data_IF_045732411598
#
_entry.id   IF_045732411598
#
_cell.length_a   1.000
_cell.length_b   1.000
_cell.length_c   1.000
_cell.angle_alpha   90.00
_cell.angle_beta   90.00
_cell.angle_gamma   90.00
#
_symmetry.space_group_name_H-M   'P 1'
#
loop_
_entity.id
_entity.type
_entity.pdbx_description
1 polymer ?
#
# COMPACT_ATOMS: atom_id res chain seq x y z
N UNK A 1 -64.34 -3.03 14.77
CA UNK A 1 -63.96 -2.01 14.49
C UNK A 1 -63.40 -2.13 13.16
N UNK A 2 -64.00 -1.25 12.16
CA UNK A 2 -64.05 -1.12 10.79
C UNK A 2 -62.82 0.03 10.43
N UNK A 3 -61.78 0.17 9.49
CA UNK A 3 -61.86 0.57 8.08
C UNK A 3 -60.29 0.03 7.53
N UNK A 4 -59.90 -1.05 6.65
CA UNK A 4 -60.53 -1.12 5.21
C UNK A 4 -60.67 0.19 4.42
N UNK A 5 -59.22 0.05 3.66
CA UNK A 5 -59.65 0.46 1.94
C UNK A 5 -58.77 -0.63 1.29
N UNK A 6 -58.71 -1.33 0.27
CA UNK A 6 -58.18 -1.72 -0.65
C UNK A 6 -57.88 -0.85 -2.08
N UNK A 7 -56.90 -1.22 -2.71
CA UNK A 7 -57.04 -0.84 -4.66
C UNK A 7 -55.52 -1.19 -4.85
N UNK A 8 -55.27 -1.95 -5.92
CA UNK A 8 -55.61 -2.66 -6.66
C UNK A 8 -54.33 -3.57 -7.36
N UNK A 9 -54.20 -5.13 -7.85
CA UNK A 9 -53.12 -6.06 -8.27
C UNK A 9 -53.11 -5.60 -9.95
N UNK A 10 -52.38 -6.09 -10.88
CA UNK A 10 -51.73 -7.76 -10.57
C UNK A 10 -50.64 -7.51 -11.40
N UNK A 11 -49.62 -8.59 -10.59
CA UNK A 11 -48.93 -9.86 -11.09
C UNK A 11 -49.65 -10.58 -12.11
N UNK A 12 -49.29 -11.18 -13.21
CA UNK A 12 -49.77 -12.60 -13.75
C UNK A 12 -48.29 -12.84 -14.41
N UNK A 13 -48.42 -14.39 -14.07
CA UNK A 13 -47.32 -15.91 -14.72
C UNK A 13 -47.38 -15.79 -15.47
N UNK A 14 -46.46 -17.00 -16.09
CA UNK A 14 -46.73 -18.40 -16.47
C UNK A 14 -45.97 -17.94 -17.68
N UNK A 15 -44.88 -19.43 -18.34
CA UNK A 15 -44.25 -20.03 -17.88
C UNK A 15 -43.32 -20.88 -19.15
N UNK A 16 -42.27 -21.92 -18.70
CA UNK A 16 -41.72 -22.27 -19.77
C UNK A 16 -41.88 -22.62 -21.27
N UNK A 17 -41.10 -22.74 -22.55
CA UNK A 17 -41.38 -23.13 -23.44
C UNK A 17 -39.61 -23.73 -24.40
N UNK A 18 -39.07 -24.50 -24.30
CA UNK A 18 -38.00 -24.95 -25.23
C UNK A 18 -37.57 -24.37 -26.77
N UNK A 19 -36.55 -24.17 -27.13
CA UNK A 19 -36.19 -23.54 -28.38
C UNK A 19 -36.38 -25.07 -29.40
N UNK A 20 -37.12 -25.32 -29.90
CA UNK A 20 -37.27 -26.51 -30.90
C UNK A 20 -38.59 -25.91 -31.83
N UNK A 21 -38.55 -26.11 -33.51
CA UNK A 21 -39.48 -25.56 -34.54
C UNK A 21 -39.69 -24.07 -34.71
N UNK A 22 -38.69 -23.62 -35.87
CA UNK A 22 -38.98 -22.91 -36.69
C UNK A 22 -37.89 -23.19 -37.91
N UNK A 23 -38.24 -23.97 -38.58
CA UNK A 23 -37.43 -23.99 -39.99
C UNK A 23 -38.42 -23.77 -40.84
N UNK A 24 -38.40 -22.95 -41.68
CA UNK A 24 -39.17 -23.41 -42.99
C UNK A 24 -39.62 -21.34 -43.13
N UNK A 25 -39.10 -20.87 -44.30
CA UNK A 25 -39.10 -20.90 -45.45
C UNK A 25 -37.94 -20.23 -46.44
N UNK A 26 -37.21 -21.15 -47.41
CA UNK A 26 -36.66 -20.32 -48.15
C UNK A 26 -37.28 -20.79 -49.77
N UNK A 27 -37.11 -19.40 -50.78
CA UNK A 27 -36.41 -20.47 -51.85
C UNK A 27 -35.30 -19.10 -52.55
N UNK A 28 -34.59 -19.34 -53.00
CA UNK A 28 -33.67 -18.84 -54.25
C UNK A 28 -32.34 -19.91 -54.73
N UNK A 29 -32.82 -21.14 -54.92
CA UNK A 29 -31.26 -21.55 -55.86
C UNK A 29 -30.77 -20.95 -56.99
N UNK A 30 -29.37 -21.07 -56.40
CA UNK A 30 -28.72 -21.70 -57.75
C UNK A 30 -27.43 -22.62 -57.11
N UNK A 31 -27.52 -23.96 -57.66
CA UNK A 31 -26.43 -24.92 -56.95
C UNK A 31 -25.94 -25.06 -58.49
N UNK A 32 -24.12 -25.51 -57.92
CA UNK A 32 -23.79 -26.53 -58.70
C UNK A 32 -22.62 -27.08 -58.31
N UNK A 33 -22.83 -28.33 -58.02
CA UNK A 33 -21.66 -29.59 -57.09
C UNK A 33 -20.50 -29.72 -57.92
N UNK A 34 -19.68 -29.05 -56.86
CA UNK A 34 -18.28 -29.90 -56.85
C UNK A 34 -17.89 -29.65 -55.93
N UNK A 35 -17.82 -30.92 -55.06
CA UNK A 35 -16.66 -32.11 -54.31
C UNK A 35 -15.43 -31.40 -53.76
N UNK A 36 -15.87 -31.77 -52.51
CA UNK A 36 -14.81 -32.13 -50.94
C UNK A 36 -14.39 -31.33 -50.20
N UNK A 37 -14.74 -31.78 -49.29
CA UNK A 37 -14.38 -31.61 -47.67
C UNK A 37 -13.00 -30.30 -47.45
N UNK A 38 -13.26 -29.63 -46.93
CA UNK A 38 -12.21 -28.48 -45.91
C UNK A 38 -11.41 -29.23 -44.76
N UNK A 39 -10.80 -30.13 -44.99
CA UNK A 39 -10.05 -30.34 -43.83
C UNK A 39 -9.03 -29.61 -43.37
N UNK A 40 -9.72 -28.58 -42.29
CA UNK A 40 -8.65 -27.80 -41.10
C UNK A 40 -7.18 -28.12 -40.92
N UNK A 41 -6.48 -28.04 -42.18
CA UNK A 41 -5.20 -28.52 -41.53
C UNK A 41 -4.35 -27.17 -41.63
N UNK A 42 -3.08 -27.28 -40.49
CA UNK A 42 -2.53 -25.93 -40.17
C UNK A 42 -1.55 -25.69 -40.93
N UNK A 43 -1.45 -24.26 -40.86
CA UNK A 43 -0.27 -23.68 -41.03
C UNK A 43 1.06 -24.23 -42.30
N UNK A 44 1.08 -23.70 -43.18
CA UNK A 44 2.42 -22.98 -43.93
C UNK A 44 3.32 -24.26 -45.07
N UNK A 45 3.27 -23.26 -46.36
CA UNK A 45 3.89 -23.78 -47.35
C UNK A 45 3.72 -24.35 -48.78
N UNK A 46 3.23 -23.27 -49.67
CA UNK A 46 3.03 -23.65 -51.12
C UNK A 46 4.59 -24.20 -51.31
N UNK A 47 4.26 -25.34 -52.38
CA UNK A 47 5.39 -26.25 -53.01
C UNK A 47 5.12 -25.91 -54.11
N UNK A 48 6.03 -24.74 -54.91
CA UNK A 48 6.12 -24.89 -56.65
C UNK A 48 6.36 -25.73 -57.31
N UNK A 49 5.89 -27.19 -58.27
CA UNK A 49 6.63 -27.88 -58.50
C UNK A 49 7.02 -27.65 -60.40
N UNK A 50 8.18 -27.54 -60.29
CA UNK A 50 9.16 -27.32 -61.69
C UNK A 50 9.08 -28.75 -62.14
N UNK A 51 8.93 -28.77 -63.80
CA UNK A 51 9.18 -30.21 -64.73
C UNK A 51 10.80 -30.51 -64.84
N UNK A 52 11.29 -30.06 -64.04
CA UNK A 52 12.67 -30.77 -64.26
C UNK A 52 13.06 -31.55 -62.91
N UNK A 53 13.45 -32.96 -62.38
CA UNK A 53 14.02 -33.81 -61.83
C UNK A 53 15.13 -33.25 -61.07
N UNK A 54 15.33 -32.40 -60.87
CA UNK A 54 16.37 -32.56 -60.07
C UNK A 54 16.25 -32.05 -58.32
N UNK A 55 15.92 -32.69 -57.66
CA UNK A 55 16.08 -32.02 -55.87
C UNK A 55 16.38 -30.86 -55.51
N UNK A 56 15.73 -30.25 -55.85
CA UNK A 56 16.50 -28.67 -54.61
C UNK A 56 16.46 -29.25 -53.08
N UNK A 57 18.01 -29.32 -52.50
CA UNK A 57 17.95 -29.83 -51.33
C UNK A 57 17.66 -28.38 -50.42
N UNK A 58 16.54 -28.50 -50.17
CA UNK A 58 16.13 -27.06 -49.46
C UNK A 58 16.97 -27.55 -48.26
N UNK A 59 17.90 -26.84 -47.65
CA UNK A 59 18.48 -26.87 -46.15
C UNK A 59 17.69 -25.54 -45.57
N UNK A 60 17.07 -26.12 -44.69
CA UNK A 60 15.98 -25.49 -44.07
C UNK A 60 16.75 -25.45 -42.97
N UNK A 61 16.78 -23.53 -42.99
CA UNK A 61 17.55 -23.11 -41.83
C UNK A 61 17.40 -23.23 -40.81
N UNK A 62 17.68 -24.43 -39.90
CA UNK A 62 17.22 -24.55 -38.44
C UNK A 62 17.98 -23.81 -37.51
N UNK A 63 18.71 -23.09 -38.03
CA UNK A 63 19.51 -22.41 -37.29
C UNK A 63 18.50 -20.53 -36.88
N UNK A 64 17.31 -20.63 -37.33
CA UNK A 64 16.67 -19.30 -37.35
C UNK A 64 16.23 -18.83 -35.97
N UNK A 65 15.39 -19.93 -35.50
CA UNK A 65 14.65 -20.28 -34.44
C UNK A 65 15.71 -19.59 -32.85
N UNK A 66 16.60 -20.68 -32.75
CA UNK A 66 17.78 -20.03 -31.98
C UNK A 66 18.08 -18.36 -31.94
N UNK A 67 19.14 -17.74 -33.41
CA UNK A 67 18.87 -16.21 -33.73
C UNK A 67 18.22 -15.62 -32.73
N UNK A 68 16.62 -15.80 -32.84
CA UNK A 68 15.53 -14.88 -32.69
C UNK A 68 15.58 -14.97 -30.75
N UNK A 69 15.08 -16.14 -30.70
CA UNK A 69 15.29 -16.40 -28.83
C UNK A 69 16.54 -15.64 -28.49
N UNK A 70 17.16 -15.89 -28.97
CA UNK A 70 18.89 -15.29 -28.49
C UNK A 70 18.43 -13.66 -28.64
N UNK A 71 18.64 -13.52 -29.49
CA UNK A 71 18.10 -11.82 -29.56
C UNK A 71 17.28 -11.48 -28.76
N UNK A 72 15.98 -11.79 -28.87
CA UNK A 72 14.92 -11.45 -27.12
C UNK A 72 15.53 -11.39 -25.75
N UNK A 73 15.93 -12.54 -25.74
CA UNK A 73 16.64 -12.65 -24.54
C UNK A 73 17.58 -11.77 -24.06
N UNK A 74 18.57 -11.12 -24.61
CA UNK A 74 19.62 -10.58 -24.90
C UNK A 74 18.91 -8.87 -24.54
N UNK A 75 17.93 -9.03 -25.29
CA UNK A 75 17.19 -7.59 -25.00
C UNK A 75 16.61 -7.77 -23.50
N UNK A 76 15.88 -8.56 -23.38
CA UNK A 76 15.52 -8.89 -21.91
C UNK A 76 16.61 -8.76 -21.03
N UNK A 77 17.38 -9.19 -21.15
CA UNK A 77 18.66 -9.16 -20.13
C UNK A 77 19.43 -7.61 -20.29
N UNK A 78 19.74 -7.29 -21.63
CA UNK A 78 20.08 -6.12 -21.81
C UNK A 78 19.08 -4.59 -20.69
N UNK A 79 17.93 -5.01 -20.97
CA UNK A 79 16.73 -3.97 -20.45
C UNK A 79 16.62 -3.80 -18.45
N UNK A 80 16.93 -5.65 -18.18
CA UNK A 80 17.15 -5.73 -16.81
C UNK A 80 18.63 -5.30 -16.55
N UNK A 81 19.35 -5.58 -17.29
CA UNK A 81 20.61 -4.87 -16.52
C UNK A 81 20.84 -2.98 -16.45
N UNK A 82 20.46 -2.58 -17.82
CA UNK A 82 19.53 -0.97 -17.96
C UNK A 82 19.11 -0.45 -16.45
N UNK A 83 17.90 -1.17 -16.45
CA UNK A 83 16.95 -1.18 -15.28
C UNK A 83 17.64 -1.58 -13.74
N UNK A 84 18.27 -2.14 -13.85
CA UNK A 84 19.30 -2.54 -12.40
C UNK A 84 21.06 -2.04 -11.92
N UNK A 85 21.12 -0.80 -13.20
CA UNK A 85 22.50 -0.13 -13.32
C UNK A 85 21.38 1.05 -13.36
N UNK A 86 20.77 1.53 -14.15
CA UNK A 86 20.16 2.79 -13.79
C UNK A 86 19.45 2.53 -12.46
N UNK A 87 19.08 1.70 -11.93
CA UNK A 87 18.26 2.08 -10.45
C UNK A 87 19.20 1.74 -9.27
N UNK A 88 20.68 0.92 -9.57
CA UNK A 88 22.03 1.55 -8.95
C UNK A 88 22.09 3.05 -8.79
N UNK A 89 22.38 3.69 -10.45
CA UNK A 89 22.79 4.91 -10.80
C UNK A 89 21.50 6.01 -10.46
N UNK A 90 20.51 5.71 -10.61
CA UNK A 90 19.15 6.73 -9.73
C UNK A 90 18.86 6.49 -8.58
N UNK A 91 19.93 5.56 -7.59
CA UNK A 91 20.72 6.28 -6.58
C UNK A 91 21.62 7.51 -6.74
N UNK A 92 20.57 8.22 -6.68
CA UNK A 92 20.80 9.66 -6.86
C UNK A 92 21.39 9.61 -6.05
N UNK A 93 23.18 9.73 -6.07
CA UNK A 93 23.87 10.04 -5.18
C UNK A 93 23.53 10.80 -4.38
N UNK A 94 22.84 11.40 -3.54
CA UNK A 94 22.17 12.75 -2.94
C UNK A 94 24.21 12.99 -2.46
N UNK A 95 24.52 14.09 -2.97
CA UNK A 95 25.36 14.77 -2.47
C UNK A 95 25.66 14.58 -1.40
N UNK A 96 26.00 14.39 -0.06
CA UNK A 96 25.81 14.28 1.13
C UNK A 96 25.66 16.06 1.38
N UNK A 97 24.18 16.01 1.54
CA UNK A 97 23.77 17.57 1.92
C UNK A 97 24.12 17.00 3.53
N UNK A 98 25.48 18.13 3.68
CA UNK A 98 25.96 18.22 4.52
C UNK A 98 24.04 18.72 5.13
N UNK A 99 23.61 17.99 5.95
CA UNK A 99 22.42 18.23 6.89
C UNK A 99 22.97 19.53 7.60
N UNK A 100 23.04 20.61 6.66
CA UNK A 100 23.76 21.94 7.00
C UNK A 100 22.41 22.38 8.63
N UNK A 101 22.50 22.40 9.30
CA UNK A 101 21.46 22.26 10.29
C UNK A 101 20.33 23.25 9.78
N UNK A 102 19.01 23.24 9.32
CA UNK A 102 18.32 23.92 8.65
C UNK A 102 17.82 24.34 9.95
N UNK A 103 18.28 25.31 10.55
CA UNK A 103 17.04 26.41 11.73
C UNK A 103 15.90 25.44 11.74
N UNK A 104 15.03 24.57 11.96
CA UNK A 104 14.10 24.22 12.16
C UNK A 104 13.33 25.23 12.01
N UNK A 105 12.35 25.45 11.29
CA UNK A 105 11.44 26.72 11.21
C UNK A 105 10.95 26.24 12.43
N UNK A 106 10.55 27.53 12.99
CA UNK A 106 11.08 28.10 14.34
C UNK A 106 9.79 27.31 14.92
N UNK A 107 10.23 26.01 15.91
CA UNK A 107 9.75 25.03 16.29
C UNK A 107 8.17 25.68 17.24
N UNK A 108 7.23 25.38 16.24
CA UNK A 108 5.76 25.84 16.88
C UNK A 108 5.93 25.09 17.96
N UNK A 109 5.91 25.52 19.24
CA UNK A 109 5.92 24.79 20.82
C UNK A 109 4.81 23.62 20.26
N UNK A 110 5.44 22.50 20.70
CA UNK A 110 4.15 21.29 20.17
C UNK A 110 3.15 21.55 21.31
N UNK A 111 1.70 21.44 20.44
CA UNK A 111 0.94 22.07 21.12
C UNK A 111 0.54 20.58 22.13
N UNK A 112 0.66 20.88 23.31
CA UNK A 112 0.37 19.22 24.25
C UNK A 112 -0.84 19.88 24.75
N UNK A 113 -2.12 18.41 24.42
CA UNK A 113 -3.03 18.04 24.48
C UNK A 113 -3.13 16.63 25.41
N UNK A 114 -3.96 16.57 26.10
CA UNK A 114 -4.01 15.55 27.22
C UNK A 114 -2.71 15.08 27.91
N UNK A 115 -1.15 15.71 27.77
CA UNK A 115 0.16 15.63 28.23
C UNK A 115 0.61 14.87 26.77
N UNK A 116 0.73 14.65 25.89
CA UNK A 116 1.27 14.21 24.54
C UNK A 116 1.51 15.79 23.94
N UNK A 117 2.13 15.12 23.09
CA UNK A 117 2.96 16.35 21.74
C UNK A 117 2.55 16.26 20.84
N UNK A 118 1.33 17.48 20.00
CA UNK A 118 0.65 17.38 18.76
C UNK A 118 1.19 18.38 17.67
N UNK A 119 2.58 18.59 17.08
CA UNK A 119 2.72 18.96 16.03
C UNK A 119 1.73 19.61 15.38
N UNK A 120 1.79 20.92 15.01
CA UNK A 120 0.29 21.12 14.05
C UNK A 120 1.21 21.16 12.57
N UNK A 121 1.97 21.17 12.10
CA UNK A 121 3.05 20.66 10.55
C UNK A 121 3.08 19.73 10.12
N UNK A 122 2.09 18.66 11.15
CA UNK A 122 1.54 17.11 10.55
C UNK A 122 0.52 16.66 10.15
N UNK A 123 -0.01 15.57 9.85
CA UNK A 123 -0.86 15.58 9.73
C UNK A 123 -1.10 13.54 10.08
N UNK A 124 -1.90 13.27 10.91
CA UNK A 124 -2.13 12.02 11.62
C UNK A 124 -3.54 10.94 11.22
N UNK A 125 -2.99 9.96 11.00
CA UNK A 125 -3.98 8.88 11.26
C UNK A 125 -4.54 8.60 12.23
N UNK A 126 -5.87 8.13 12.80
CA UNK A 126 -6.47 7.60 13.85
C UNK A 126 -5.89 6.36 14.34
N UNK A 127 -5.22 5.56 13.82
CA UNK A 127 -4.36 4.62 14.17
C UNK A 127 -3.07 5.22 14.91
N UNK A 128 -2.74 6.42 15.26
CA UNK A 128 -1.61 6.69 15.77
C UNK A 128 -0.04 6.96 14.82
N UNK A 129 -0.28 6.64 13.71
CA UNK A 129 0.69 7.31 13.02
C UNK A 129 0.76 8.40 12.57
N UNK A 130 1.89 9.22 12.02
CA UNK A 130 1.94 10.67 11.20
C UNK A 130 2.54 10.40 10.34
N UNK A 131 1.80 11.58 8.83
CA UNK A 131 2.70 11.84 7.92
C UNK A 131 3.30 13.40 7.91
N UNK A 132 4.67 13.24 7.38
CA UNK A 132 5.34 14.80 6.95
C UNK A 132 5.46 14.94 5.35
N UNK A 133 4.79 15.50 4.82
CA UNK A 133 5.49 16.17 3.64
C UNK A 133 7.05 16.44 3.22
N UNK A 134 7.50 15.69 3.04
CA UNK A 134 9.14 16.47 2.14
C UNK A 134 9.08 17.04 1.20
N UNK A 135 8.57 16.61 0.04
CA UNK A 135 7.71 16.84 -1.36
C UNK A 135 7.00 16.38 -2.00
N UNK A 136 6.45 16.79 -2.88
CA UNK A 136 5.23 16.43 -3.46
C UNK A 136 4.79 15.24 -3.79
N UNK A 137 5.60 14.31 -3.85
CA UNK A 137 5.46 12.86 -3.83
C UNK A 137 5.97 11.88 -2.83
N UNK A 138 7.22 12.60 -1.33
CA UNK A 138 7.77 12.26 -0.71
C UNK A 138 7.09 11.89 0.18
N UNK A 139 6.79 11.16 1.40
CA UNK A 139 6.16 11.49 2.20
C UNK A 139 6.78 10.76 3.60
N UNK A 140 7.62 11.31 4.72
CA UNK A 140 8.33 10.65 6.21
C UNK A 140 6.93 10.13 6.69
N UNK A 141 7.03 9.24 7.56
CA UNK A 141 5.99 8.42 8.46
C UNK A 141 7.01 8.05 9.79
N UNK A 142 5.89 7.93 10.96
CA UNK A 142 6.23 7.48 11.95
C UNK A 142 5.51 6.98 12.32
N UNK A 143 5.61 6.87 13.89
CA UNK A 143 4.20 7.11 15.58
C UNK A 143 4.98 8.94 16.50
N UNK A 144 3.15 8.51 16.45
CA UNK A 144 3.47 10.10 17.80
C UNK A 144 3.20 9.68 19.10
N UNK A 145 3.43 10.85 19.59
CA UNK A 145 3.84 10.93 20.96
C UNK A 145 3.22 9.76 21.56
N UNK A 146 1.84 9.80 21.68
CA UNK A 146 0.91 8.92 22.42
C UNK A 146 1.18 7.69 22.09
N UNK A 147 1.27 7.04 20.82
CA UNK A 147 1.66 5.34 20.53
C UNK A 147 2.89 5.11 20.94
N UNK A 148 3.68 6.36 21.08
CA UNK A 148 5.57 5.87 21.88
C UNK A 148 4.81 5.87 22.61
N UNK A 149 4.58 6.20 23.88
CA UNK A 149 4.64 6.32 25.28
C UNK A 149 3.55 5.20 25.71
N UNK A 150 2.63 4.97 25.11
CA UNK A 150 1.51 3.68 25.05
C UNK A 150 2.52 2.40 24.96
N UNK A 151 3.31 1.84 24.15
CA UNK A 151 4.53 0.93 23.55
C UNK A 151 4.88 0.86 24.71
N UNK A 152 5.58 1.96 25.07
CA UNK A 152 6.85 2.22 25.84
C UNK A 152 8.04 1.50 25.44
N UNK A 153 8.38 0.78 26.15
CA UNK A 153 10.05 0.10 25.92
C UNK A 153 10.22 -0.80 24.77
N UNK A 154 10.59 -0.03 23.77
CA UNK A 154 11.02 -1.06 22.70
C UNK A 154 11.74 -1.98 22.33
N UNK A 155 11.77 -3.17 22.58
CA UNK A 155 13.05 -4.03 22.04
C UNK A 155 13.24 -4.40 20.53
N UNK A 156 12.94 -4.37 19.83
CA UNK A 156 12.95 -4.65 18.26
C UNK A 156 11.76 -4.46 17.42
N UNK A 157 11.91 -3.58 16.17
CA UNK A 157 11.27 -2.73 15.01
C UNK A 157 11.16 -3.80 13.82
N UNK A 158 10.26 -4.10 13.63
CA UNK A 158 10.08 -4.90 11.87
C UNK A 158 9.78 -4.27 11.39
N UNK A 159 10.06 -3.82 10.34
CA UNK A 159 9.80 -2.44 9.43
C UNK A 159 9.43 -3.32 7.69
N UNK A 160 8.70 -2.86 6.45
CA UNK A 160 8.28 -3.21 5.63
C UNK A 160 9.50 -3.00 4.43
N UNK A 161 9.87 -3.92 3.76
CA UNK A 161 10.63 -3.39 2.70
C UNK A 161 10.85 -2.53 1.70
N UNK A 162 12.11 -1.89 1.10
CA UNK A 162 11.89 -0.64 0.27
C UNK A 162 11.43 -1.54 -1.02
N UNK A 163 10.78 -0.16 -1.51
CA UNK A 163 9.98 -0.97 -2.92
C UNK A 163 8.38 -1.33 -2.96
N UNK A 164 8.33 -2.33 -1.41
CA UNK A 164 7.13 -2.45 -0.93
C UNK A 164 5.96 -1.54 -1.45
N UNK A 165 4.81 -2.24 -2.06
CA UNK A 165 3.86 -1.34 -2.08
C UNK A 165 2.93 -1.35 -0.82
N UNK A 166 2.25 -0.29 -0.21
CA UNK A 166 1.63 -0.25 1.10
C UNK A 166 0.18 0.31 0.70
N UNK A 167 -0.86 0.14 1.46
CA UNK A 167 -2.21 0.39 1.51
C UNK A 167 -2.59 1.96 2.77
N UNK A 168 -2.63 3.04 2.53
CA UNK A 168 -3.38 3.59 4.13
C UNK A 168 -3.90 2.94 4.58
N UNK A 169 -4.21 2.74 6.29
CA UNK A 169 -4.32 1.84 6.81
C UNK A 169 -4.02 0.44 7.19
N UNK A 170 -3.23 -0.14 5.86
CA UNK A 170 -2.53 -1.08 5.74
C UNK A 170 -1.74 -1.58 6.95
N UNK A 171 -1.24 -2.91 8.03
CA UNK A 171 0.03 -3.13 8.54
C UNK A 171 0.96 -3.01 8.27
N UNK A 172 2.15 -1.67 8.86
CA UNK A 172 2.69 -1.53 8.04
C UNK A 172 4.02 -1.73 8.94
N UNK A 173 4.18 -1.83 10.12
CA UNK A 173 5.11 -2.50 10.92
C UNK A 173 5.53 -2.76 12.49
N UNK A 174 5.56 -3.64 12.72
CA UNK A 174 5.52 -4.46 14.18
C UNK A 174 6.07 -3.96 15.38
N UNK A 175 5.89 -3.87 16.35
CA UNK A 175 6.98 -3.32 17.77
C UNK A 175 6.91 -4.23 18.31
N UNK A 176 7.88 -4.74 18.87
CA UNK A 176 8.15 -5.84 20.11
C UNK A 176 8.62 -5.52 21.58
N UNK A 177 8.17 -5.87 22.45
CA UNK A 177 8.20 -5.60 24.05
C UNK A 177 7.89 -6.47 24.45
N UNK A 178 8.53 -7.08 25.46
CA UNK A 178 8.08 -7.94 26.59
C UNK A 178 7.38 -8.82 26.36
N UNK A 179 7.51 -9.80 25.59
CA UNK A 179 7.32 -10.90 24.32
C UNK A 179 6.17 -10.49 24.07
N UNK A 180 5.28 -9.39 24.16
CA UNK A 180 4.14 -8.64 23.11
C UNK A 180 4.63 -8.44 22.05
N UNK A 181 3.50 -7.29 20.99
CA UNK A 181 4.16 -7.29 19.81
C UNK A 181 2.34 -6.56 19.23
N UNK A 182 2.81 -4.96 18.93
CA UNK A 182 1.71 -3.83 18.52
C UNK A 182 2.17 -3.57 17.18
N UNK A 183 1.15 -3.79 16.39
CA UNK A 183 1.14 -3.53 14.97
C UNK A 183 0.65 -2.36 14.99
N UNK A 184 1.12 -1.69 13.54
CA UNK A 184 0.71 -0.25 13.63
C UNK A 184 0.43 -0.19 12.02
N UNK A 185 -0.28 0.95 11.80
CA UNK A 185 -0.74 1.08 10.36
C UNK A 185 -0.41 2.27 9.39
N UNK A 186 -0.33 1.97 8.05
CA UNK A 186 0.14 3.42 7.12
C UNK A 186 -0.70 4.36 7.28
N UNK A 187 -0.23 5.44 7.64
CA UNK A 187 -1.24 7.30 7.65
C UNK A 187 -0.99 7.43 5.80
N UNK A 188 -0.66 6.32 4.83
CA UNK A 188 -0.47 6.95 3.29
C UNK A 188 -0.23 5.87 2.56
N UNK A 189 -0.78 5.58 1.28
CA UNK A 189 -0.27 4.42 0.17
C UNK A 189 0.46 4.95 -0.79
N UNK A 190 1.46 3.91 -1.16
CA UNK A 190 2.80 4.20 -1.63
C UNK A 190 3.45 3.01 -2.32
N UNK A 191 4.59 3.56 -3.05
CA UNK A 191 6.12 2.46 -2.81
C UNK A 191 6.87 3.29 -1.80
N UNK A 192 7.40 2.23 -0.63
CA UNK A 192 8.36 1.97 0.74
C UNK A 192 9.59 3.04 0.12
N UNK A 193 10.01 4.13 0.45
CA UNK A 193 11.46 4.59 -0.67
C UNK A 193 12.52 4.20 0.01
N UNK A 194 12.48 4.30 1.74
CA UNK A 194 13.25 4.59 2.73
C UNK A 194 12.94 3.97 3.93
N UNK A 195 14.02 3.31 4.41
CA UNK A 195 13.73 2.91 6.37
C UNK A 195 14.67 3.80 7.07
N UNK A 196 14.11 4.17 8.26
CA UNK A 196 15.36 4.77 8.99
C UNK A 196 16.26 3.50 10.26
N UNK A 197 17.38 3.18 9.47
CA UNK A 197 18.08 1.94 10.11
C UNK A 197 18.33 2.65 11.39
N UNK A 198 18.44 3.96 11.99
CA UNK A 198 18.88 3.92 13.15
C UNK A 198 18.19 4.07 13.86
N UNK A 199 16.55 4.19 13.81
CA UNK A 199 15.62 3.60 14.96
C UNK A 199 15.22 2.18 14.71
N UNK A 200 16.03 1.20 13.54
CA UNK A 200 16.08 -0.57 13.60
C UNK A 200 16.93 -0.72 14.68
N UNK A 201 18.44 -0.19 15.11
CA UNK A 201 19.46 -0.36 15.64
C UNK A 201 19.24 -0.04 17.27
N UNK A 202 18.53 1.23 17.07
CA UNK A 202 18.06 1.83 18.75
C UNK A 202 17.12 1.96 18.72
N UNK A 203 15.92 1.42 18.80
CA UNK A 203 14.54 1.51 18.73
C UNK A 203 14.32 2.93 19.79
N UNK A 204 14.80 3.32 20.84
CA UNK A 204 14.60 3.84 22.09
C UNK A 204 14.26 5.69 21.11
N UNK A 205 14.80 5.66 20.05
CA UNK A 205 14.84 7.13 19.10
C UNK A 205 13.34 7.39 18.56
N UNK A 206 12.71 6.62 18.43
CA UNK A 206 10.55 6.68 18.31
C UNK A 206 10.37 6.71 19.21
N UNK A 207 10.91 6.81 20.44
CA UNK A 207 9.97 7.79 22.08
C UNK A 207 11.06 8.91 22.27
N UNK A 208 12.29 9.43 22.41
CA UNK A 208 13.16 10.05 22.38
C UNK A 208 12.50 11.14 21.73
N UNK A 209 12.36 10.84 20.74
CA UNK A 209 11.93 11.80 19.45
C UNK A 209 11.44 11.40 18.07
N UNK A 210 10.06 11.04 18.27
CA UNK A 210 8.98 10.61 17.56
C UNK A 210 8.34 11.58 16.75
N UNK A 211 8.87 12.62 16.56
CA UNK A 211 8.86 13.98 15.11
C UNK A 211 9.93 13.77 14.57
N UNK A 212 11.27 14.04 14.96
CA UNK A 212 12.24 14.13 14.89
C UNK A 212 13.47 13.05 14.11
N UNK A 213 14.35 12.73 15.04
CA UNK A 213 14.85 11.65 14.49
C UNK A 213 14.65 9.82 14.69
N UNK A 214 13.44 10.00 15.25
CA UNK A 214 12.49 8.70 15.19
C UNK A 214 11.19 8.33 14.28
N UNK A 215 11.72 8.84 13.03
CA UNK A 215 10.64 8.82 11.96
C UNK A 215 11.00 7.13 11.65
N UNK A 216 10.14 6.54 11.23
CA UNK A 216 10.20 4.96 10.68
C UNK A 216 10.45 4.77 8.86
N UNK A 217 10.15 5.09 8.37
CA UNK A 217 10.21 4.73 6.70
C UNK A 217 9.69 6.25 6.27
N UNK A 218 10.18 6.34 4.78
CA UNK A 218 9.72 7.36 3.47
C UNK A 218 8.80 6.29 2.58
N UNK A 219 7.63 6.96 2.11
CA UNK A 219 6.92 6.67 1.42
C UNK A 219 6.85 7.27 0.14
N UNK A 220 6.79 6.90 -1.07
CA UNK A 220 6.96 7.52 -2.54
C UNK A 220 5.59 7.22 -3.16
N UNK A 221 4.71 8.53 -2.71
CA UNK A 221 2.67 8.32 -2.57
C UNK A 221 2.70 9.40 -3.63
N UNK A 222 2.42 8.41 -5.28
CA UNK A 222 2.23 9.73 -6.50
C UNK A 222 0.89 10.30 -6.40
N UNK A 223 -0.50 9.98 -5.53
CA UNK A 223 -1.45 10.92 -4.91
C UNK A 223 -1.27 11.54 -3.45
N UNK A 224 0.02 12.01 -3.33
CA UNK A 224 0.12 12.29 -1.91
C UNK A 224 -0.86 13.47 -1.44
N UNK A 225 -1.96 14.33 -2.43
CA UNK A 225 -2.61 15.36 -2.07
C UNK A 225 -3.95 14.61 -1.52
N UNK A 226 -4.15 13.75 -2.34
CA UNK A 226 -5.29 13.08 -2.09
C UNK A 226 -5.01 12.25 -0.60
N UNK A 227 -4.63 11.28 -0.33
CA UNK A 227 -3.98 10.41 0.62
C UNK A 227 -4.53 11.77 2.14
N UNK A 228 -3.98 13.10 1.66
CA UNK A 228 -3.73 13.40 3.19
C UNK A 228 -5.29 13.99 3.44
N UNK A 229 -6.24 14.09 2.04
CA UNK A 229 -7.21 14.72 2.88
C UNK A 229 -8.08 13.68 3.97
N UNK A 230 -7.31 12.65 4.01
CA UNK A 230 -8.08 11.39 4.82
C UNK A 230 -7.40 11.10 6.18
N UNK A 231 -6.52 12.30 6.46
CA UNK A 231 -5.58 12.48 7.72
C UNK A 231 -6.21 13.51 8.19
N UNK A 232 -6.23 13.52 9.88
CA UNK A 232 -6.44 14.52 10.82
C UNK A 232 -5.15 15.79 10.97
N UNK A 233 -5.67 17.11 11.06
CA UNK A 233 -4.76 18.31 11.03
C UNK A 233 -5.37 19.26 12.04
N UNK A 234 -4.56 20.23 12.25
CA UNK A 234 -4.67 20.77 12.91
C UNK A 234 -6.04 21.15 14.30
N UNK A 235 -6.92 21.35 14.30
CA UNK A 235 -7.84 20.94 15.45
C UNK A 235 -8.13 19.75 15.61
N UNK A 236 -8.65 19.32 14.16
CA UNK A 236 -9.23 17.52 14.57
C UNK A 236 -7.61 16.93 15.08
N UNK A 237 -6.65 16.89 14.47
CA UNK A 237 -5.67 15.84 15.46
C UNK A 237 -5.66 16.37 16.80
N UNK A 238 -5.88 17.58 17.70
CA UNK A 238 -5.93 17.94 18.67
C UNK A 238 -6.78 17.20 19.66
N UNK A 239 -7.91 17.28 18.90
CA UNK A 239 -9.79 16.77 19.41
C UNK A 239 -8.87 15.25 19.67
N UNK A 240 -8.78 14.40 18.14
CA UNK A 240 -8.30 12.52 18.53
C UNK A 240 -7.67 12.27 19.26
N UNK A 241 -6.25 13.28 19.89
CA UNK A 241 -5.34 13.14 20.79
C UNK A 241 -6.08 13.18 22.07
N UNK A 242 -6.56 14.71 22.32
CA UNK A 242 -7.58 14.41 23.83
C UNK A 242 -8.58 13.35 23.92
N UNK A 243 -9.08 13.24 22.87
CA UNK A 243 -10.26 11.94 23.37
C UNK A 243 -9.50 10.56 23.51
N UNK A 244 -8.20 9.98 22.94
CA UNK A 244 -7.47 8.91 23.33
C UNK A 244 -6.89 9.00 23.96
N UNK A 245 -6.49 10.31 24.65
CA UNK A 245 -5.89 10.16 26.09
C UNK A 245 -6.91 10.32 26.94
N UNK A 246 -7.88 10.87 27.26
CA UNK A 246 -9.36 10.75 27.79
C UNK A 246 -9.88 9.13 27.95
N UNK A 247 -10.12 8.51 26.88
CA UNK A 247 -10.02 6.65 26.96
C UNK A 247 -9.20 6.46 27.76
N UNK A 248 -7.80 6.66 27.39
CA UNK A 248 -6.88 5.82 28.58
C UNK A 248 -6.83 5.90 29.54
N UNK A 249 -7.42 7.50 30.04
CA UNK A 249 -7.18 7.51 31.51
C UNK A 249 -8.24 6.80 32.06
N UNK A 250 -9.63 7.14 32.09
CA UNK A 250 -11.07 5.89 31.98
C UNK A 250 -10.55 4.71 32.21
N UNK A 251 -9.87 3.88 31.04
CA UNK A 251 -9.25 2.39 31.33
C UNK A 251 -8.13 2.31 32.41
N UNK A 252 -6.77 3.50 32.07
CA UNK A 252 -6.12 2.92 33.27
C UNK A 252 -6.15 4.60 34.43
N UNK A 253 -7.07 5.18 35.32
CA UNK A 253 -6.92 5.86 36.23
C UNK A 253 -5.60 6.10 36.82
N UNK A 254 -4.85 5.28 37.50
CA UNK A 254 -3.78 5.39 38.24
C UNK A 254 -2.21 5.56 36.92
N UNK A 255 -2.41 5.17 36.24
CA UNK A 255 -1.15 4.92 34.97
C UNK A 255 -0.89 6.77 34.31
N UNK A 256 -1.89 7.37 34.31
CA UNK A 256 -2.00 8.89 34.11
C UNK A 256 -2.19 9.84 35.58
N UNK A 257 -1.94 8.97 36.56
CA UNK A 257 -1.82 9.74 37.84
C UNK A 257 -0.86 11.03 38.36
N UNK A 258 -0.28 11.19 37.36
CA UNK A 258 0.55 13.01 37.87
C UNK A 258 0.22 13.58 36.58
N UNK A 259 -0.95 13.51 35.71
CA UNK A 259 -1.50 14.74 34.89
C UNK A 259 -2.68 15.61 35.42
N UNK A 260 -3.02 15.05 36.17
CA UNK A 260 -4.68 15.51 36.61
C UNK A 260 -4.03 16.98 37.59
N UNK A 261 -3.36 17.63 37.80
CA UNK A 261 -3.55 18.79 38.76
C UNK A 261 -2.16 19.87 38.27
N UNK A 262 -1.44 19.73 37.35
CA UNK A 262 -0.42 20.92 36.65
C UNK A 262 -0.27 20.66 35.28
N UNK A 263 -1.16 20.06 34.61
CA UNK A 263 -1.23 20.55 33.09
C UNK A 263 0.53 19.87 32.35
N UNK A 264 0.62 18.83 33.44
CA UNK A 264 2.51 17.91 32.71
C UNK A 264 2.62 17.32 31.52
N UNK A 265 3.34 17.07 31.53
CA UNK A 265 4.04 16.70 30.32
C UNK A 265 3.09 14.75 30.77
N UNK A 266 2.49 13.56 29.69
CA UNK A 266 2.21 12.72 30.02
C UNK A 266 3.64 11.70 30.50
N UNK A 267 4.10 10.98 31.89
CA UNK A 267 4.94 10.43 32.62
C UNK A 267 5.69 9.48 31.24
N UNK A 268 6.56 9.06 30.80
CA UNK A 268 7.48 8.45 29.95
C UNK A 268 7.46 6.57 30.99
N UNK A 269 6.55 5.88 30.33
CA UNK A 269 6.62 4.40 30.52
C UNK A 269 5.07 4.12 31.53
N UNK A 270 3.96 4.95 31.01
CA UNK A 270 2.71 4.02 31.03
C UNK A 270 2.33 2.93 31.67
N UNK A 271 3.01 1.82 31.00
CA UNK A 271 2.83 0.37 30.63
C UNK A 271 3.22 -0.34 31.78
N UNK A 272 4.76 0.23 32.55
CA UNK A 272 5.58 -0.40 33.65
C UNK A 272 4.50 -0.75 34.51
N UNK A 273 3.36 -0.47 34.80
CA UNK A 273 2.14 -0.97 35.58
C UNK A 273 1.30 -1.58 35.40
N UNK A 274 1.21 -2.34 34.32
CA UNK A 274 0.52 -3.51 33.62
C UNK A 274 1.39 -5.06 33.89
N UNK A 275 0.23 -5.56 34.44
CA UNK A 275 0.48 -7.35 34.49
C UNK A 275 -0.06 -8.12 33.34
N UNK A 276 0.35 -8.51 32.87
CA UNK A 276 0.67 -9.10 31.48
C UNK A 276 -0.49 -9.70 30.72
N UNK A 277 -1.82 -9.34 31.36
CA UNK A 277 -2.88 -10.48 31.13
C UNK A 277 -4.20 -9.48 30.40
N UNK A 278 -3.91 -8.01 30.11
CA UNK A 278 -5.32 -7.24 29.90
C UNK A 278 -5.10 -6.51 28.48
N UNK A 279 -4.10 -7.40 27.52
CA UNK A 279 -3.66 -6.93 26.41
C UNK A 279 -4.74 -7.32 24.66
N UNK A 280 -6.16 -7.71 24.87
CA UNK A 280 -7.15 -7.80 24.06
C UNK A 280 -7.56 -6.90 23.36
N UNK A 281 -7.23 -6.19 22.64
CA UNK A 281 -8.03 -5.36 21.33
C UNK A 281 -7.83 -5.63 20.28
#
# INVERSE_FOLDING_TARGET
>A
MLIKLELQFPAEKFDHGSPEDAISFIPAQIWSPDATSVQLREFGTAIAFSRSGERLRIKEPRARWHMTVILVLLTFVSFLLIDHFCSRKYVVAQPALQVAKREAPPRLAPSLVGGFQVPENLRYHPGHTWALSESPSLVRVGMDDFASKLVGKIERITLPQRGQWIRQGQKIWTMFRDGSSVDMVSPIEGSVADINEAAVRDPGLTRKDPYGEGWLLTVQSPDAKTNFRNLLGGALARWWTEDSAGRLQRKMPLALGALAQDGGVAVDNLTAQMPDQDWAV
#
